data_IF_245425706560
#
_entry.id   IF_245425706560
#
_cell.length_a   1.000
_cell.length_b   1.000
_cell.length_c   1.000
_cell.angle_alpha   90.00
_cell.angle_beta   90.00
_cell.angle_gamma   90.00
#
_symmetry.space_group_name_H-M   'P 1'
#
loop_
_entity.id
_entity.type
_entity.pdbx_description
1 polymer ?
#
# COMPACT_ATOMS: atom_id res chain seq x y z
N UNK A 1 -17.36 -8.78 14.07
CA UNK A 1 -16.67 -9.30 12.92
C UNK A 1 -16.28 -7.49 12.29
N UNK A 2 -15.43 -7.10 11.78
CA UNK A 2 -15.06 -6.18 11.59
C UNK A 2 -14.45 -6.22 9.85
N UNK A 3 -15.43 -5.75 9.25
CA UNK A 3 -14.93 -6.10 7.66
C UNK A 3 -13.07 -5.51 7.23
N UNK A 4 -12.67 -6.34 6.26
CA UNK A 4 -10.76 -6.26 6.56
C UNK A 4 -11.07 -4.92 5.74
N UNK A 5 -10.49 -3.87 6.58
CA UNK A 5 -10.06 -2.63 5.80
C UNK A 5 -9.05 -2.74 4.63
N UNK A 6 -9.11 -2.62 3.60
CA UNK A 6 -8.26 -1.97 3.06
C UNK A 6 -7.74 -0.79 2.20
N UNK A 7 -6.38 -0.58 2.37
CA UNK A 7 -5.88 0.67 1.46
C UNK A 7 -5.35 0.93 0.10
N UNK A 8 -5.69 1.24 -1.08
CA UNK A 8 -5.11 1.88 -1.81
C UNK A 8 -4.13 3.22 -1.81
N UNK A 9 -2.63 3.10 -1.94
CA UNK A 9 -2.24 3.98 -1.50
C UNK A 9 -1.58 4.20 -2.97
N UNK A 10 -1.97 5.01 -3.74
CA UNK A 10 -1.13 5.89 -4.94
C UNK A 10 0.04 7.29 -4.80
N UNK A 11 1.27 6.54 -5.21
CA UNK A 11 1.83 7.60 -5.19
C UNK A 11 2.05 8.22 -6.33
N UNK A 12 2.73 9.70 -6.36
CA UNK A 12 3.32 10.13 -7.20
C UNK A 12 4.51 9.54 -8.15
N UNK A 13 4.15 9.83 -9.73
CA UNK A 13 5.15 9.07 -10.57
C UNK A 13 6.26 9.96 -10.39
N UNK A 14 6.68 10.64 -9.74
CA UNK A 14 8.14 10.92 -9.62
C UNK A 14 8.79 10.50 -8.01
N UNK A 15 7.52 10.08 -6.79
CA UNK A 15 7.77 9.17 -6.22
C UNK A 15 8.41 7.85 -6.28
N UNK A 16 7.85 7.33 -7.22
CA UNK A 16 7.88 6.30 -7.90
C UNK A 16 9.28 5.49 -8.24
N UNK A 17 10.04 6.65 -9.39
CA UNK A 17 11.02 6.84 -9.57
C UNK A 17 12.45 6.82 -8.79
N UNK A 18 11.92 8.09 -7.60
CA UNK A 18 12.68 8.31 -6.68
C UNK A 18 13.06 7.15 -5.96
N UNK A 19 11.95 6.51 -5.87
CA UNK A 19 12.27 5.58 -4.38
C UNK A 19 12.74 4.17 -5.06
N UNK A 20 12.42 3.87 -6.18
CA UNK A 20 13.20 3.16 -7.43
C UNK A 20 12.98 1.58 -7.47
N UNK A 21 14.03 0.37 -7.26
CA UNK A 21 13.52 -0.38 -6.90
C UNK A 21 12.81 -1.52 -5.80
N UNK A 22 13.26 -1.04 -4.77
CA UNK A 22 13.04 -1.23 -3.61
C UNK A 22 11.25 -1.72 -3.65
N UNK A 23 10.39 -0.80 -3.95
CA UNK A 23 9.21 -0.78 -3.47
C UNK A 23 8.52 -1.25 -5.15
N UNK A 24 9.17 -1.40 -6.00
CA UNK A 24 8.71 -2.40 -7.20
C UNK A 24 7.70 -3.54 -6.79
N UNK A 25 7.91 -4.44 -6.22
CA UNK A 25 7.40 -5.91 -5.78
C UNK A 25 6.40 -5.85 -5.03
N UNK A 26 5.79 -4.02 -4.33
CA UNK A 26 4.45 -3.84 -3.89
C UNK A 26 3.71 -3.00 -4.71
N UNK A 27 4.18 -2.85 -5.33
CA UNK A 27 2.98 -1.95 -6.48
C UNK A 27 2.40 -2.80 -7.12
N UNK A 28 1.23 -2.72 -7.37
CA UNK A 28 -0.08 -3.38 -8.54
C UNK A 28 -0.26 -1.82 -9.50
N UNK A 29 -0.06 -3.15 -10.47
CA UNK A 29 -1.02 -1.89 -12.19
C UNK A 29 -2.09 -2.24 -12.03
N UNK A 30 -2.98 -1.43 -12.25
CA UNK A 30 -4.22 -1.38 -12.18
C UNK A 30 -5.02 -0.24 -13.40
N UNK A 31 -6.05 -0.47 -13.85
CA UNK A 31 -6.85 0.59 -14.24
C UNK A 31 -6.38 2.20 -14.17
N UNK A 32 -6.68 2.25 -12.68
CA UNK A 32 -5.99 3.52 -12.22
C UNK A 32 -5.12 3.90 -11.55
N UNK A 33 -3.66 3.26 -11.63
CA UNK A 33 -2.12 3.37 -12.01
C UNK A 33 -1.99 2.67 -11.08
N UNK A 34 -0.76 3.31 -10.63
CA UNK A 34 0.22 2.24 -9.82
C UNK A 34 -0.48 2.38 -8.57
N UNK A 35 -0.14 1.09 -7.26
CA UNK A 35 -0.41 1.87 -6.43
C UNK A 35 -0.38 0.41 -5.29
N UNK A 36 0.25 1.02 -3.92
CA UNK A 36 0.53 -0.02 -2.98
C UNK A 36 -0.58 -0.35 -2.22
N UNK A 37 -1.03 -1.94 -2.01
CA UNK A 37 -2.54 -2.03 -0.89
C UNK A 37 -1.80 -2.42 -0.07
N UNK A 38 -2.41 -2.10 1.43
CA UNK A 38 -1.70 -2.10 2.49
C UNK A 38 -3.42 -2.69 3.84
N UNK A 39 -2.98 -3.07 4.55
CA UNK A 39 -4.03 -3.32 5.73
C UNK A 39 -4.19 -2.25 6.37
N UNK A 40 -3.25 -1.21 7.01
CA UNK A 40 -2.77 -0.31 7.75
C UNK A 40 -2.31 1.02 7.19
N UNK A 41 -2.99 2.22 7.65
CA UNK A 41 -1.78 3.64 7.09
C UNK A 41 -1.92 4.12 8.22
N UNK A 42 -0.32 4.84 8.80
CA UNK A 42 -0.34 6.18 9.72
C UNK A 42 -0.08 7.40 9.13
N UNK A 43 -0.62 8.62 9.33
CA UNK A 43 -0.04 9.53 8.48
C UNK A 43 0.09 10.90 9.58
N UNK A 44 0.20 10.37 10.68
CA UNK A 44 0.26 11.50 11.63
C UNK A 44 1.77 11.89 12.11
N UNK A 45 2.36 10.84 11.48
CA UNK A 45 3.54 11.22 11.59
C UNK A 45 4.73 12.06 10.48
N UNK A 46 6.20 12.18 10.59
CA UNK A 46 6.74 12.80 9.92
C UNK A 46 6.68 12.23 8.42
N UNK A 47 6.51 10.82 8.44
CA UNK A 47 6.58 9.76 7.78
C UNK A 47 5.13 8.97 7.83
N UNK A 48 4.68 9.17 5.95
CA UNK A 48 3.80 8.31 5.74
C UNK A 48 3.76 6.65 5.79
N UNK A 49 3.25 6.18 6.53
CA UNK A 49 3.60 4.44 7.20
C UNK A 49 2.52 3.31 6.72
N UNK A 50 2.31 2.39 6.61
CA UNK A 50 2.03 1.62 5.34
C UNK A 50 2.22 -0.07 5.70
N UNK A 51 1.10 -0.50 6.64
CA UNK A 51 1.18 -1.96 6.75
C UNK A 51 0.71 -2.73 6.20
N UNK A 52 1.56 -3.73 5.34
CA UNK A 52 1.53 -4.80 4.31
C UNK A 52 1.43 -6.21 5.10
N UNK A 53 0.47 -7.14 4.90
CA UNK A 53 0.27 -8.32 5.17
C UNK A 53 1.04 -9.34 3.86
N UNK A 54 1.97 -10.50 4.58
CA UNK A 54 3.14 -11.09 3.87
C UNK A 54 3.04 -12.34 4.36
N UNK A 55 3.60 -13.10 3.81
CA UNK A 55 3.34 -14.37 4.15
C UNK A 55 5.67 -14.87 4.22
N UNK A 56 6.05 -14.92 5.38
CA UNK A 56 7.12 -15.28 5.30
C UNK A 56 7.46 -16.67 4.58
N UNK A 57 8.99 -17.25 4.29
CA UNK A 57 9.36 -18.40 3.12
C UNK A 57 9.21 -19.93 4.14
N UNK A 58 8.45 -19.88 5.58
CA UNK A 58 8.31 -21.23 5.98
C UNK A 58 5.93 -20.89 6.01
N UNK A 59 5.75 -19.88 5.61
CA UNK A 59 4.40 -19.93 6.00
C UNK A 59 4.00 -19.10 7.07
N UNK A 60 5.05 -18.56 7.95
CA UNK A 60 4.66 -17.42 8.69
C UNK A 60 4.13 -16.16 8.49
N UNK A 61 2.99 -15.60 9.24
CA UNK A 61 2.07 -14.12 8.57
C UNK A 61 3.66 -13.78 8.82
N UNK A 62 4.37 -12.63 7.72
CA UNK A 62 5.31 -11.60 8.11
C UNK A 62 4.36 -10.22 7.82
N UNK A 63 4.38 -9.16 8.71
CA UNK A 63 4.26 -7.62 8.63
C UNK A 63 5.14 -6.71 8.22
N UNK A 64 5.22 -5.90 6.68
CA UNK A 64 6.00 -5.26 5.88
C UNK A 64 5.51 -4.17 6.65
N UNK A 65 6.08 -2.66 7.40
CA UNK A 65 5.77 -1.96 7.17
C UNK A 65 7.15 -0.89 6.15
N UNK A 66 6.04 -0.14 5.60
CA UNK A 66 7.12 0.88 4.63
C UNK A 66 6.20 2.51 4.98
N UNK A 67 7.51 3.17 4.93
CA UNK A 67 7.72 4.56 5.49
C UNK A 67 8.19 5.41 4.61
N UNK A 68 7.31 6.31 4.16
CA UNK A 68 7.48 7.49 3.08
C UNK A 68 7.14 8.66 3.08
N UNK A 69 7.79 9.51 2.53
CA UNK A 69 7.75 11.25 2.78
C UNK A 69 6.08 11.33 2.54
N UNK A 70 5.26 11.81 3.07
CA UNK A 70 3.79 11.86 2.80
C UNK A 70 3.52 12.85 1.81
N UNK A 71 4.35 13.84 1.39
CA UNK A 71 4.27 14.70 -0.16
C UNK A 71 4.71 13.69 -1.37
N UNK A 72 5.51 11.75 -1.23
CA UNK A 72 4.96 11.12 -2.28
C UNK A 72 3.74 10.64 -2.52
N UNK A 73 2.93 11.10 -1.54
CA UNK A 73 1.78 10.30 -1.61
C UNK A 73 0.51 11.19 -2.04
N UNK A 74 0.33 10.89 -3.35
CA UNK A 74 -1.09 11.40 -4.29
C UNK A 74 -2.18 11.04 -3.80
N UNK A 75 -2.68 10.13 -3.39
CA UNK A 75 -4.52 9.99 -3.11
C UNK A 75 -3.93 8.53 -1.83
N UNK A 76 -4.84 7.94 -1.37
CA UNK A 76 -5.26 7.01 -0.33
C UNK A 76 -6.88 6.84 -0.75
N UNK A 77 -7.02 5.39 -0.85
CA UNK A 77 -8.54 5.28 -1.05
C UNK A 77 -8.60 3.80 0.29
N UNK A 78 -9.72 3.92 0.95
CA UNK A 78 -9.84 3.26 2.13
C UNK A 78 -11.11 2.37 1.41
N UNK A 79 -11.22 0.96 1.72
CA UNK A 79 -12.42 -0.18 1.40
C UNK A 79 -12.87 -0.81 1.90
N UNK A 80 -13.92 -0.88 2.22
CA UNK A 80 -14.86 -1.66 3.34
C UNK A 80 -15.75 -2.90 3.14
N UNK A 81 -15.66 -4.05 2.81
CA UNK A 81 -16.02 -4.91 2.10
C UNK A 81 -14.96 -6.06 1.93
N UNK A 82 -15.79 -7.14 1.82
CA UNK A 82 -15.40 -8.79 1.43
C UNK A 82 -14.72 -8.90 0.25
N UNK A 83 -14.64 -7.72 -0.79
CA UNK A 83 -14.26 -7.93 -2.17
C UNK A 83 -12.49 -6.99 -2.46
N UNK A 84 -12.00 -7.84 -3.01
CA UNK A 84 -10.97 -7.23 -3.43
C UNK A 84 -10.90 -6.17 -4.81
N UNK A 85 -10.10 -5.45 -4.64
CA UNK A 85 -9.71 -4.12 -5.85
C UNK A 85 -9.27 -5.06 -7.05
N UNK A 86 -10.85 -5.14 -8.05
CA UNK A 86 -10.50 -5.08 -9.45
C UNK A 86 -11.39 -4.49 -10.45
N UNK A 87 -11.48 -3.71 -10.72
CA UNK A 87 -12.07 -3.69 -11.83
C UNK A 87 -12.33 -4.68 -12.99
N UNK A 88 -13.39 -5.69 -12.74
CA UNK A 88 -13.43 -6.96 -13.56
C UNK A 88 -13.48 -6.57 -15.01
#
# INVERSE_FOLDING_TARGET
>A
MTDPKNYAVFLYPQAIEALGEPIKPYLRDAPGGAHIVCSEIDASGALFEMTLAGKGPNGESLELEIMVPSSMVKLVMSMHGEHEIGFV
#
